data_IF_939303825368
#
_entry.id   IF_939303825368
#
_cell.length_a   1.000
_cell.length_b   1.000
_cell.length_c   1.000
_cell.angle_alpha   90.00
_cell.angle_beta   90.00
_cell.angle_gamma   90.00
#
_symmetry.space_group_name_H-M   'P 1'
#
loop_
_entity.id
_entity.type
_entity.pdbx_description
1 polymer ?
#
# COMPACT_ATOMS: atom_id res chain seq x y z
N UNK A 1 43.43 11.38 46.87
CA UNK A 1 43.66 10.42 46.01
C UNK A 1 41.55 10.22 44.99
N UNK A 2 40.51 10.91 46.03
CA UNK A 2 39.52 11.17 44.78
C UNK A 2 39.32 11.90 43.81
N UNK A 3 39.86 12.89 44.15
CA UNK A 3 40.11 13.89 43.29
C UNK A 3 40.64 13.38 41.52
N UNK A 4 41.80 12.34 41.28
CA UNK A 4 42.86 12.27 40.74
C UNK A 4 41.63 10.76 39.78
N UNK A 5 41.14 10.20 40.69
CA UNK A 5 39.97 9.06 39.98
C UNK A 5 38.85 10.00 39.13
N UNK A 6 38.08 11.42 39.99
CA UNK A 6 37.14 12.01 38.94
C UNK A 6 37.82 12.80 37.97
N UNK A 7 39.15 13.32 37.77
CA UNK A 7 39.70 13.35 36.58
C UNK A 7 39.80 12.62 35.38
N UNK A 8 40.55 11.24 35.84
CA UNK A 8 40.65 9.93 34.74
C UNK A 8 39.58 9.69 34.21
N UNK A 9 38.50 9.07 35.14
CA UNK A 9 36.93 9.47 34.93
C UNK A 9 36.13 10.47 33.91
N UNK A 10 36.83 11.75 33.68
CA UNK A 10 35.78 12.68 33.20
C UNK A 10 36.80 12.48 31.81
N UNK A 11 38.22 12.54 31.79
CA UNK A 11 38.90 12.56 31.24
C UNK A 11 38.77 11.10 29.67
N UNK A 12 38.71 10.04 30.44
CA UNK A 12 37.75 8.87 29.99
C UNK A 12 36.35 9.02 29.23
N UNK A 13 35.41 9.72 29.77
CA UNK A 13 34.44 9.87 29.51
C UNK A 13 34.11 10.45 28.25
N UNK A 14 35.05 12.12 28.12
CA UNK A 14 35.63 12.82 27.19
C UNK A 14 36.21 11.63 26.18
N UNK A 15 36.45 11.04 26.02
CA UNK A 15 37.06 9.74 25.10
C UNK A 15 35.95 9.05 24.52
N UNK A 16 35.32 8.84 25.69
CA UNK A 16 34.36 7.86 24.91
C UNK A 16 33.24 8.19 24.20
N UNK A 17 33.05 10.10 24.56
CA UNK A 17 32.17 10.67 23.48
C UNK A 17 32.74 11.50 22.40
N UNK A 18 34.04 11.12 21.68
CA UNK A 18 34.09 11.77 20.56
C UNK A 18 33.52 10.53 19.61
N UNK A 19 32.35 10.67 18.80
CA UNK A 19 32.10 9.99 17.16
C UNK A 19 33.66 10.75 16.42
N UNK A 20 33.80 9.11 15.66
CA UNK A 20 34.54 9.25 14.62
C UNK A 20 34.34 10.55 13.24
N UNK A 21 34.94 11.43 12.89
CA UNK A 21 34.90 12.55 12.48
C UNK A 21 33.62 12.04 10.98
N UNK A 22 34.20 11.01 10.81
CA UNK A 22 33.33 10.14 9.60
C UNK A 22 31.83 9.84 9.73
N UNK A 23 31.84 9.10 11.35
CA UNK A 23 30.16 8.71 11.76
C UNK A 23 29.75 10.27 11.93
N UNK A 24 29.90 10.92 12.37
CA UNK A 24 29.14 12.22 12.76
C UNK A 24 28.84 13.03 10.94
N UNK A 25 29.49 12.79 10.19
CA UNK A 25 29.31 13.51 8.70
C UNK A 25 28.14 12.78 8.32
N UNK A 26 28.40 11.11 8.65
CA UNK A 26 27.13 10.48 8.40
C UNK A 26 25.90 10.25 8.61
N UNK A 27 26.12 10.70 9.63
CA UNK A 27 24.79 10.67 10.54
C UNK A 27 24.10 12.19 10.25
N UNK A 28 24.83 13.41 10.07
CA UNK A 28 24.22 14.79 9.72
C UNK A 28 23.94 14.75 8.32
N UNK A 29 24.59 14.26 7.64
CA UNK A 29 23.87 13.88 6.17
C UNK A 29 22.71 13.15 5.94
N UNK A 30 22.72 12.30 6.43
CA UNK A 30 21.41 11.01 5.95
C UNK A 30 20.48 11.68 6.97
N UNK A 31 21.00 12.40 8.36
CA UNK A 31 19.70 12.53 9.26
C UNK A 31 18.66 14.24 8.41
N UNK A 32 19.41 14.78 7.27
CA UNK A 32 18.92 15.79 6.62
C UNK A 32 18.38 14.92 5.66
N UNK A 33 18.79 14.06 4.72
CA UNK A 33 18.18 13.24 3.76
C UNK A 33 16.57 12.23 4.06
N UNK A 34 16.79 11.84 5.49
CA UNK A 34 15.20 11.08 5.96
C UNK A 34 14.49 12.29 6.82
N UNK A 35 15.03 13.01 6.89
CA UNK A 35 13.38 14.27 7.05
C UNK A 35 13.05 14.86 6.07
N UNK A 36 13.84 14.93 5.25
CA UNK A 36 13.56 15.77 3.92
C UNK A 36 12.39 14.36 3.01
N UNK A 37 13.28 12.97 3.00
CA UNK A 37 12.76 11.95 3.04
C UNK A 37 10.93 11.73 3.41
N UNK A 38 10.99 12.17 4.37
CA UNK A 38 9.53 12.42 5.46
C UNK A 38 8.76 13.10 5.19
N UNK A 39 9.02 14.52 4.90
CA UNK A 39 8.93 15.83 4.48
C UNK A 39 8.09 15.40 3.18
N UNK A 40 8.56 14.17 1.93
CA UNK A 40 8.81 14.08 1.00
C UNK A 40 7.20 13.01 1.06
N UNK A 41 7.11 11.97 2.22
CA UNK A 41 6.09 11.12 1.51
C UNK A 41 5.29 12.04 2.38
N UNK A 42 4.70 13.22 2.95
CA UNK A 42 3.50 13.59 3.35
C UNK A 42 2.86 15.12 2.33
N UNK A 43 4.02 15.32 1.46
CA UNK A 43 4.01 16.71 0.41
C UNK A 43 3.95 16.39 -0.88
N UNK A 44 3.90 14.91 -1.09
CA UNK A 44 4.08 14.37 -2.58
C UNK A 44 2.98 14.17 -2.99
N UNK A 45 2.27 14.68 -4.34
CA UNK A 45 1.04 14.88 -4.53
C UNK A 45 0.42 13.50 -5.19
N UNK A 46 1.15 12.71 -5.53
CA UNK A 46 0.98 11.42 -6.25
C UNK A 46 1.68 10.69 -4.97
N UNK A 47 0.55 9.05 -5.41
CA UNK A 47 0.83 8.19 -4.02
C UNK A 47 2.33 7.20 -4.16
N UNK A 48 2.60 7.39 -5.39
CA UNK A 48 4.13 6.44 -5.93
C UNK A 48 5.31 7.15 -5.87
N UNK A 49 5.24 8.67 -5.70
CA UNK A 49 6.24 9.30 -5.17
C UNK A 49 6.38 9.25 -3.95
N UNK A 50 4.98 9.55 -2.86
CA UNK A 50 4.96 9.40 -1.85
C UNK A 50 5.57 8.14 -1.17
N UNK A 51 5.63 7.05 -1.91
CA UNK A 51 5.57 5.43 -1.17
C UNK A 51 7.18 5.65 -1.98
N UNK A 52 8.24 6.14 -2.65
CA UNK A 52 9.41 6.33 -3.18
C UNK A 52 9.86 6.78 -1.76
N UNK A 53 9.19 7.72 -1.47
CA UNK A 53 9.78 8.69 -0.43
C UNK A 53 10.39 7.91 1.01
N UNK A 54 8.75 7.08 1.18
CA UNK A 54 8.57 6.12 2.38
C UNK A 54 9.71 4.86 2.30
N UNK A 55 9.70 4.65 1.17
CA UNK A 55 11.34 3.58 0.38
C UNK A 55 12.50 4.04 1.15
N UNK A 56 12.77 5.13 0.79
CA UNK A 56 14.11 5.88 0.79
C UNK A 56 14.29 6.09 2.71
N UNK A 57 13.18 6.93 3.05
CA UNK A 57 13.68 6.70 4.64
C UNK A 57 13.48 5.69 5.32
N UNK A 58 13.29 5.03 5.23
CA UNK A 58 12.92 2.93 5.51
C UNK A 58 14.24 2.71 5.49
N UNK A 59 14.94 2.67 4.14
CA UNK A 59 16.61 2.33 3.69
C UNK A 59 17.55 3.07 4.69
N UNK A 60 17.30 4.50 4.91
CA UNK A 60 18.40 5.14 5.50
C UNK A 60 18.11 5.18 7.03
N UNK A 61 16.59 4.71 7.45
CA UNK A 61 16.83 4.22 9.29
C UNK A 61 17.64 3.26 8.97
N UNK A 62 17.32 2.15 7.99
CA UNK A 62 18.40 0.44 8.19
C UNK A 62 19.38 1.31 8.43
N UNK A 63 20.14 2.05 7.65
CA UNK A 63 22.07 2.09 7.97
C UNK A 63 21.91 3.10 9.47
N UNK A 64 20.66 3.70 9.37
CA UNK A 64 20.99 4.00 11.11
C UNK A 64 21.07 3.09 11.89
N UNK A 65 20.33 2.02 12.29
CA UNK A 65 20.52 1.16 12.98
C UNK A 65 21.77 0.27 12.91
N UNK A 66 22.44 -0.15 11.39
CA UNK A 66 23.60 -0.67 11.16
C UNK A 66 24.64 0.22 11.96
N UNK A 67 24.69 2.29 11.59
CA UNK A 67 25.79 2.58 12.35
C UNK A 67 25.94 2.60 13.88
N UNK A 68 24.55 2.67 14.66
CA UNK A 68 24.45 2.40 16.07
C UNK A 68 24.82 1.18 16.35
N UNK A 69 25.13 0.06 15.78
CA UNK A 69 25.60 -1.47 15.83
C UNK A 69 24.58 -2.32 16.38
N UNK A 70 23.07 -1.72 15.69
CA UNK A 70 22.04 -2.76 15.81
C UNK A 70 21.97 -3.25 14.32
N UNK A 71 23.52 -4.28 14.21
CA UNK A 71 22.95 -4.93 13.05
C UNK A 71 21.59 -5.91 12.37
N UNK A 72 21.13 -6.47 13.78
CA UNK A 72 20.15 -7.68 13.26
C UNK A 72 18.91 -6.35 12.85
N UNK A 73 18.82 -5.73 13.58
CA UNK A 73 17.96 -4.59 13.45
C UNK A 73 17.98 -3.81 12.14
N UNK A 74 18.85 -3.66 11.65
CA UNK A 74 18.86 -2.84 10.70
C UNK A 74 18.59 -3.82 9.28
N UNK A 75 19.45 -5.15 9.18
CA UNK A 75 18.83 -5.99 8.33
C UNK A 75 17.32 -6.22 8.45
N UNK A 76 16.55 -6.32 9.36
CA UNK A 76 15.14 -6.56 9.08
C UNK A 76 14.01 -5.42 8.78
N UNK A 77 15.06 -4.12 9.33
CA UNK A 77 14.91 -2.75 8.75
C UNK A 77 14.13 -3.15 7.33
N UNK A 78 15.37 -3.78 6.35
CA UNK A 78 15.59 -3.57 4.94
C UNK A 78 14.90 -4.68 4.61
N UNK A 79 14.68 -5.81 4.81
CA UNK A 79 13.88 -6.92 4.66
C UNK A 79 12.02 -7.00 4.77
N UNK A 80 11.93 -6.65 5.98
CA UNK A 80 10.72 -6.59 6.68
C UNK A 80 10.24 -5.46 5.82
N UNK A 81 10.11 -4.20 6.63
CA UNK A 81 9.57 -2.58 5.79
C UNK A 81 10.20 -2.05 4.54
N UNK A 82 11.46 -2.38 4.21
CA UNK A 82 11.87 -1.46 2.98
C UNK A 82 11.29 -3.04 1.62
N UNK A 83 11.49 -4.49 2.26
CA UNK A 83 11.12 -5.77 1.33
C UNK A 83 9.67 -5.76 0.80
N UNK A 84 9.07 -6.35 2.02
CA UNK A 84 8.01 -7.04 2.30
C UNK A 84 7.13 -5.73 1.69
N UNK A 85 6.83 -4.84 3.24
CA UNK A 85 6.05 -4.08 3.54
C UNK A 85 6.01 -3.00 2.40
N UNK A 86 6.72 -2.18 2.42
CA UNK A 86 7.20 -1.57 1.12
C UNK A 86 5.98 -2.02 -0.47
N UNK A 87 6.53 -3.03 -0.97
CA UNK A 87 6.27 -3.52 -2.19
C UNK A 87 4.78 -3.95 -1.76
N UNK A 88 4.35 -4.39 -0.71
CA UNK A 88 3.09 -4.47 -0.53
C UNK A 88 2.54 -3.04 -0.57
N UNK A 89 2.29 -2.14 -0.02
CA UNK A 89 1.92 -1.00 -0.02
C UNK A 89 2.01 -0.44 -1.23
N UNK A 90 3.67 -0.19 -2.03
CA UNK A 90 3.90 0.10 -3.69
C UNK A 90 2.57 -0.32 -4.73
N UNK A 91 2.68 -1.87 -4.71
CA UNK A 91 1.53 -2.72 -5.16
C UNK A 91 0.30 -2.36 -4.84
N UNK A 92 -0.66 -1.81 -3.50
CA UNK A 92 -1.83 -1.79 -3.52
C UNK A 92 -2.09 -0.59 -4.29
N UNK A 93 -1.32 0.47 -3.86
CA UNK A 93 -1.02 1.95 -4.28
C UNK A 93 -1.51 2.07 -6.26
N UNK A 94 -0.63 1.16 -6.78
CA UNK A 94 -0.99 1.01 -7.79
C UNK A 94 -1.99 0.01 -8.31
N UNK A 95 -2.58 -1.12 -8.14
CA UNK A 95 -3.68 -1.61 -8.69
C UNK A 95 -4.99 -0.59 -8.19
N UNK A 96 -4.68 0.01 -7.06
CA UNK A 96 -6.32 0.96 -7.14
C UNK A 96 -6.48 2.52 -7.96
N UNK A 97 -5.66 2.22 -8.79
CA UNK A 97 -5.65 3.29 -9.74
C UNK A 97 -5.18 4.87 -9.29
N UNK A 98 -4.21 5.50 -9.29
CA UNK A 98 -3.61 6.94 -9.30
C UNK A 98 -4.59 7.77 -10.16
N UNK A 99 -5.72 7.65 -10.00
CA UNK A 99 -6.33 9.06 -10.88
C UNK A 99 -6.70 10.21 -9.95
N UNK A 100 -5.86 11.09 -10.31
CA UNK A 100 -6.04 12.62 -10.41
C UNK A 100 -6.42 13.09 -9.26
N UNK A 101 -5.50 14.10 -8.39
CA UNK A 101 -5.30 14.45 -7.18
C UNK A 101 -6.56 15.62 -6.78
N UNK A 102 -7.32 15.09 -6.18
CA UNK A 102 -8.31 15.98 -5.40
C UNK A 102 -8.03 17.61 -5.11
N UNK A 103 -8.91 18.19 -5.67
CA UNK A 103 -8.43 19.60 -5.37
C UNK A 103 -8.09 20.18 -3.97
N UNK A 104 -7.44 20.75 -3.39
CA UNK A 104 -6.63 21.45 -2.43
C UNK A 104 -7.46 22.17 -2.08
N UNK A 105 -8.73 22.01 -2.29
CA UNK A 105 -9.73 23.13 -2.06
C UNK A 105 -9.65 22.39 -0.34
N UNK A 106 -9.68 23.34 0.66
CA UNK A 106 -9.90 23.02 1.94
C UNK A 106 -11.33 22.88 2.22
N UNK A 107 -12.40 21.37 2.54
CA UNK A 107 -13.22 21.20 3.12
C UNK A 107 -13.93 22.34 4.39
N UNK A 108 -12.29 22.54 5.15
CA UNK A 108 -12.79 22.85 6.50
C UNK A 108 -11.56 23.99 6.52
N UNK A 109 -12.02 25.71 6.34
CA UNK A 109 -11.20 26.54 6.41
C UNK A 109 -10.35 26.59 7.55
N UNK A 110 -8.61 26.79 7.74
CA UNK A 110 -8.05 26.55 8.61
C UNK A 110 -7.74 25.30 8.89
N UNK A 111 -7.83 24.04 8.47
CA UNK A 111 -7.39 22.71 8.61
C UNK A 111 -6.15 22.77 8.88
N UNK A 112 -5.28 22.91 7.56
CA UNK A 112 -4.28 22.88 7.26
C UNK A 112 -3.31 23.98 8.36
N UNK A 113 -3.59 25.01 8.44
CA UNK A 113 -3.09 25.81 9.08
C UNK A 113 -3.26 25.28 10.93
N UNK A 114 -4.25 25.10 11.91
CA UNK A 114 -4.21 24.23 12.50
C UNK A 114 -3.49 22.80 12.73
N UNK A 115 -3.33 21.81 11.66
CA UNK A 115 -2.58 21.06 11.61
C UNK A 115 -1.19 21.08 11.80
N UNK A 116 -0.81 22.07 10.81
CA UNK A 116 0.69 22.76 11.04
C UNK A 116 0.95 22.96 12.36
N UNK A 117 0.12 24.17 12.95
CA UNK A 117 0.87 24.82 14.38
C UNK A 117 0.58 23.57 15.46
N UNK A 118 0.02 22.57 15.47
CA UNK A 118 -0.26 21.31 16.20
C UNK A 118 0.57 20.81 15.99
N UNK A 119 1.44 20.44 14.89
CA UNK A 119 2.93 19.76 14.39
C UNK A 119 3.82 20.30 14.80
N UNK A 120 4.17 21.38 14.95
CA UNK A 120 4.95 22.12 14.94
C UNK A 120 4.98 22.33 16.62
N UNK A 121 4.25 22.84 17.05
CA UNK A 121 4.05 22.72 18.88
C UNK A 121 4.06 21.42 18.95
N UNK A 122 3.80 20.26 18.93
CA UNK A 122 4.28 18.95 19.36
C UNK A 122 5.69 18.53 18.78
N UNK A 123 6.07 18.95 18.42
CA UNK A 123 7.51 18.49 18.21
C UNK A 123 8.54 19.64 18.94
N UNK A 124 8.51 20.73 18.93
CA UNK A 124 8.86 21.85 19.78
C UNK A 124 8.60 21.12 21.48
N UNK A 125 7.71 20.29 21.19
CA UNK A 125 7.05 20.11 22.93
C UNK A 125 7.81 18.77 23.27
N UNK A 126 7.85 17.73 21.79
CA UNK A 126 9.14 17.00 22.47
C UNK A 126 10.35 16.95 22.18
N UNK A 127 10.67 18.02 21.66
CA UNK A 127 12.62 18.45 21.43
C UNK A 127 12.54 18.85 22.80
N UNK A 128 11.56 19.59 23.70
CA UNK A 128 12.12 20.20 24.95
C UNK A 128 11.69 19.29 25.62
N UNK A 129 11.14 18.61 25.54
CA UNK A 129 10.64 17.23 26.85
C UNK A 129 12.49 16.71 26.67
N UNK A 130 12.55 15.67 25.53
CA UNK A 130 14.07 15.65 25.79
C UNK A 130 15.05 16.17 25.94
N UNK A 131 15.41 17.67 25.60
CA UNK A 131 16.29 18.39 26.33
C UNK A 131 16.38 19.00 27.69
N UNK A 132 15.11 18.31 28.41
CA UNK A 132 15.22 18.81 29.85
C UNK A 132 14.74 17.64 30.55
N UNK A 133 14.61 15.88 29.74
CA UNK A 133 14.66 15.26 30.71
C UNK A 133 15.80 14.64 31.32
N UNK A 134 16.97 15.54 30.67
CA UNK A 134 18.30 15.13 31.06
C UNK A 134 18.78 14.18 30.94
N UNK A 135 20.14 14.00 29.37
CA UNK A 135 20.74 12.72 29.14
C UNK A 135 21.24 12.08 29.97
N UNK A 136 20.70 11.50 31.04
CA UNK A 136 21.45 11.02 32.50
C UNK A 136 22.67 9.87 32.00
N UNK A 137 24.10 10.27 31.28
CA UNK A 137 24.51 9.30 31.50
C UNK A 137 24.65 8.11 29.98
N UNK A 138 25.27 8.55 28.78
CA UNK A 138 25.51 7.68 27.81
C UNK A 138 26.02 6.17 28.34
N UNK A 139 25.56 6.06 28.43
CA UNK A 139 25.92 4.41 29.29
C UNK A 139 26.58 3.72 27.75
N UNK A 140 27.37 3.79 27.25
CA UNK A 140 28.23 3.30 25.94
C UNK A 140 27.65 1.93 25.73
N UNK A 141 27.90 1.32 24.21
CA UNK A 141 27.37 -0.01 24.34
C UNK A 141 28.67 -0.13 24.64
N UNK A 142 28.33 -1.48 25.71
CA UNK A 142 29.70 -2.49 25.57
C UNK A 142 30.24 -3.10 24.42
N UNK A 143 31.08 -2.77 23.87
CA UNK A 143 31.97 -3.13 22.57
C UNK A 143 32.20 -4.82 22.46
N UNK A 144 31.89 -5.24 23.72
CA UNK A 144 32.26 -6.92 23.16
C UNK A 144 30.72 -7.45 23.35
N UNK A 145 29.54 -6.68 23.12
CA UNK A 145 28.92 -7.43 23.32
C UNK A 145 27.89 -6.90 21.90
N UNK A 146 28.58 -6.52 20.94
CA UNK A 146 28.60 -6.23 19.88
C UNK A 146 28.77 -7.45 18.79
N UNK A 147 27.28 -7.80 17.51
CA UNK A 147 27.38 -8.66 16.70
C UNK A 147 26.48 -10.04 16.72
N UNK A 148 27.06 -11.54 16.96
CA UNK A 148 26.57 -12.55 17.18
C UNK A 148 25.89 -13.16 18.67
N UNK A 149 26.49 -12.71 19.31
CA UNK A 149 25.97 -12.25 21.03
C UNK A 149 25.08 -11.84 21.25
N UNK A 150 24.78 -10.24 20.49
CA UNK A 150 23.34 -9.71 20.63
C UNK A 150 22.48 -9.98 20.40
N UNK A 151 22.39 -10.96 19.10
CA UNK A 151 21.26 -12.00 18.54
C UNK A 151 20.84 -12.93 19.72
N UNK A 152 21.83 -13.67 19.85
CA UNK A 152 21.70 -15.04 20.72
C UNK A 152 21.41 -14.11 22.25
N UNK A 153 21.70 -13.24 22.69
CA UNK A 153 20.80 -12.62 23.94
C UNK A 153 19.28 -12.18 23.80
N UNK A 154 19.15 -11.55 22.72
CA UNK A 154 17.74 -11.13 21.99
C UNK A 154 17.02 -12.27 21.78
N UNK A 155 17.43 -13.70 21.54
CA UNK A 155 17.12 -14.70 21.29
C UNK A 155 16.27 -15.46 22.39
N UNK A 156 17.29 -15.40 23.76
CA UNK A 156 17.29 -15.32 25.15
C UNK A 156 16.02 -14.64 25.75
N UNK A 157 15.96 -13.66 25.73
CA UNK A 157 14.76 -12.36 25.64
C UNK A 157 13.75 -12.56 25.26
N UNK A 158 13.55 -12.86 24.23
CA UNK A 158 12.24 -13.18 23.68
C UNK A 158 11.64 -14.70 23.65
N UNK A 159 12.85 -15.62 23.92
CA UNK A 159 12.08 -16.66 24.33
C UNK A 159 11.95 -17.14 26.26
N UNK A 160 12.46 -16.37 26.54
CA UNK A 160 12.43 -16.03 28.37
C UNK A 160 11.40 -15.36 28.86
N UNK A 161 11.63 -14.08 29.31
CA UNK A 161 11.03 -13.14 29.84
C UNK A 161 9.54 -12.90 28.50
N UNK A 162 9.92 -12.66 27.38
CA UNK A 162 8.95 -12.28 26.48
C UNK A 162 8.20 -13.19 25.60
N UNK A 163 8.11 -14.17 26.30
CA UNK A 163 7.65 -15.45 25.71
C UNK A 163 6.15 -15.24 24.75
N UNK A 164 5.08 -14.83 26.20
CA UNK A 164 3.88 -13.99 25.46
C UNK A 164 3.85 -13.10 24.87
N UNK A 165 4.73 -12.26 24.62
CA UNK A 165 4.72 -11.21 23.35
C UNK A 165 5.17 -11.79 22.05
N UNK A 166 6.02 -12.76 22.00
CA UNK A 166 6.17 -13.79 21.15
C UNK A 166 4.82 -14.55 20.74
N UNK A 167 4.37 -15.13 21.76
CA UNK A 167 3.18 -15.53 21.19
C UNK A 167 2.28 -15.04 20.58
N UNK A 168 1.77 -14.25 21.24
CA UNK A 168 0.89 -12.99 20.79
C UNK A 168 0.88 -12.39 19.33
N UNK A 169 2.52 -12.31 19.22
CA UNK A 169 2.59 -11.61 18.05
C UNK A 169 2.39 -13.02 17.09
N UNK A 170 2.46 -14.43 17.00
CA UNK A 170 2.43 -15.34 16.43
C UNK A 170 1.11 -15.42 16.25
N UNK A 171 0.57 -15.39 17.12
CA UNK A 171 -1.40 -15.45 16.89
C UNK A 171 -1.61 -14.42 15.85
N UNK A 172 -0.94 -12.99 16.29
CA UNK A 172 -1.25 -11.90 15.51
C UNK A 172 -1.16 -12.04 13.67
N UNK A 173 0.14 -12.79 13.60
CA UNK A 173 0.73 -13.10 11.99
C UNK A 173 -0.25 -14.40 11.45
N UNK A 174 -1.03 -14.94 12.18
CA UNK A 174 -1.34 -16.57 11.64
C UNK A 174 -3.11 -15.58 11.48
N UNK A 175 -3.53 -14.66 12.46
CA UNK A 175 -4.74 -13.88 12.26
C UNK A 175 -4.81 -12.63 10.88
N UNK A 176 -3.82 -12.06 10.88
CA UNK A 176 -3.42 -11.26 9.62
C UNK A 176 -3.77 -12.03 8.48
N UNK A 177 -2.91 -12.99 8.21
CA UNK A 177 -2.78 -14.30 7.09
C UNK A 177 -4.16 -14.40 6.50
N UNK A 178 -4.44 -14.85 7.97
CA UNK A 178 -6.62 -15.07 7.79
C UNK A 178 -7.34 -14.38 7.12
N UNK A 179 -7.28 -13.06 7.62
CA UNK A 179 -8.04 -11.86 7.31
C UNK A 179 -7.52 -11.37 6.00
N UNK A 180 -5.91 -11.34 6.00
CA UNK A 180 -6.26 -10.44 4.19
C UNK A 180 -5.99 -11.92 3.69
N UNK A 181 -6.24 -13.45 3.84
CA UNK A 181 -7.19 -14.01 2.62
C UNK A 181 -8.55 -14.25 2.51
N UNK A 182 -9.34 -14.45 3.63
CA UNK A 182 -11.28 -13.92 3.49
C UNK A 182 -11.09 -12.71 2.91
N UNK A 183 -10.44 -11.40 3.38
CA UNK A 183 -10.80 -10.06 2.71
C UNK A 183 -10.57 -9.94 1.12
N UNK A 184 -9.48 -10.68 0.72
CA UNK A 184 -8.72 -10.58 -0.63
C UNK A 184 -9.89 -11.69 -1.52
N UNK A 185 -10.56 -12.78 -0.54
CA UNK A 185 -11.70 -13.69 -1.30
C UNK A 185 -12.84 -12.92 -1.93
N UNK A 186 -12.14 -12.97 -2.87
CA UNK A 186 -14.25 -12.21 -3.48
C UNK A 186 -14.92 -13.53 -4.05
N UNK A 187 -15.96 -13.91 -3.24
CA UNK A 187 -17.23 -14.70 -3.53
C UNK A 187 -17.75 -13.66 -4.75
N UNK A 188 -17.95 -15.05 -6.28
CA UNK A 188 -18.88 -14.46 -7.11
C UNK A 188 -20.13 -14.36 -6.11
N UNK A 189 -20.93 -13.01 -6.40
CA UNK A 189 -22.21 -13.63 -5.55
C UNK A 189 -23.36 -14.37 -6.51
N UNK A 190 -23.00 -14.37 -7.62
CA UNK A 190 -24.06 -15.51 -8.72
C UNK A 190 -23.24 -16.75 -8.78
N UNK A 191 -23.71 -17.89 -8.62
CA UNK A 191 -23.32 -18.98 -8.74
C UNK A 191 -23.18 -18.95 -10.39
N UNK A 192 -21.71 -19.59 -11.56
CA UNK A 192 -21.88 -19.55 -12.53
C UNK A 192 -22.82 -20.32 -12.71
N UNK A 193 -23.68 -20.10 -13.80
CA UNK A 193 -25.48 -21.15 -14.48
C UNK A 193 -24.53 -22.91 -14.59
N UNK A 194 -24.89 -23.45 -14.38
CA UNK A 194 -24.89 -25.26 -15.06
C UNK A 194 -25.32 -24.88 -16.54
N UNK A 195 -24.38 -25.52 -17.23
CA UNK A 195 -24.86 -26.12 -18.62
C UNK A 195 -26.33 -25.88 -18.93
N UNK A 196 -27.27 -27.11 -17.97
CA UNK A 196 -28.59 -27.51 -17.95
C UNK A 196 -29.70 -26.35 -17.59
N UNK A 197 -29.09 -25.55 -16.79
CA UNK A 197 -29.87 -24.30 -16.16
C UNK A 197 -29.55 -23.27 -17.29
N UNK A 198 -28.80 -23.06 -18.19
CA UNK A 198 -28.58 -22.50 -19.70
C UNK A 198 -28.99 -23.29 -20.29
N UNK A 199 -29.34 -24.30 -20.85
CA UNK A 199 -29.92 -24.98 -21.95
C UNK A 199 -31.52 -24.47 -21.16
N UNK A 200 -31.89 -24.99 -20.06
CA UNK A 200 -33.52 -24.78 -19.42
C UNK A 200 -33.68 -22.99 -19.93
N UNK A 201 -33.24 -22.03 -19.62
CA UNK A 201 -32.94 -21.03 -19.91
C UNK A 201 -33.54 -20.21 -20.89
N UNK A 202 -32.45 -21.41 -22.04
CA UNK A 202 -33.07 -20.88 -23.37
C UNK A 202 -34.21 -21.07 -23.82
N UNK A 203 -35.38 -21.88 -23.61
CA UNK A 203 -36.13 -22.42 -23.66
C UNK A 203 -37.73 -21.68 -22.86
N UNK A 204 -37.20 -21.09 -22.22
CA UNK A 204 -38.33 -20.44 -21.59
C UNK A 204 -39.04 -19.30 -21.91
N UNK A 205 -40.29 -18.60 -22.38
CA UNK A 205 -40.73 -17.44 -22.77
C UNK A 205 -40.11 -16.15 -22.91
N UNK A 206 -39.51 -16.00 -21.98
CA UNK A 206 -39.02 -14.75 -21.83
C UNK A 206 -37.50 -14.28 -21.77
N UNK A 207 -36.56 -15.66 -22.48
CA UNK A 207 -35.48 -15.65 -22.97
C UNK A 207 -34.80 -15.04 -23.74
N UNK A 208 -34.10 -13.67 -23.82
CA UNK A 208 -33.82 -12.87 -24.54
C UNK A 208 -32.85 -13.47 -25.64
N UNK A 209 -32.62 -15.05 -25.64
CA UNK A 209 -31.38 -15.89 -26.46
C UNK A 209 -32.46 -16.69 -27.28
N UNK A 210 -32.64 -16.67 -28.31
CA UNK A 210 -33.63 -17.87 -29.36
C UNK A 210 -32.89 -19.16 -28.65
N UNK A 211 -34.05 -20.38 -29.05
CA UNK A 211 -33.71 -21.36 -28.93
C UNK A 211 -32.88 -22.11 -29.93
N UNK A 212 -32.68 -21.79 -31.16
CA UNK A 212 -31.80 -22.15 -32.01
C UNK A 212 -29.94 -21.40 -31.98
N UNK A 213 -29.48 -21.84 -32.60
CA UNK A 213 -27.84 -21.57 -32.32
C UNK A 213 -27.83 -20.19 -33.04
N UNK A 214 -26.92 -19.38 -32.36
CA UNK A 214 -27.10 -17.61 -32.80
C UNK A 214 -26.40 -17.63 -34.01
N UNK A 215 -26.80 -16.88 -35.34
CA UNK A 215 -26.54 -16.58 -36.53
C UNK A 215 -25.10 -16.32 -36.31
N UNK A 216 -24.24 -16.34 -36.99
CA UNK A 216 -23.15 -15.86 -37.59
C UNK A 216 -23.51 -14.75 -38.23
N UNK A 217 -22.10 -13.36 -37.67
CA UNK A 217 -22.12 -12.32 -38.11
C UNK A 217 -21.86 -12.18 -39.59
N UNK A 218 -22.85 -11.25 -40.22
CA UNK A 218 -22.70 -11.13 -41.66
C UNK A 218 -23.33 -11.57 -42.64
N UNK A 219 -24.11 -13.21 -41.59
CA UNK A 219 -25.08 -13.76 -42.25
C UNK A 219 -26.68 -12.93 -43.12
N UNK A 220 -26.76 -13.24 -44.51
CA UNK A 220 -27.75 -12.48 -45.21
C UNK A 220 -27.56 -11.13 -45.07
N UNK A 221 -26.54 -10.20 -44.45
CA UNK A 221 -26.33 -8.93 -44.82
C UNK A 221 -25.33 -8.80 -46.04
N UNK A 222 -25.78 -7.28 -46.27
CA UNK A 222 -24.91 -6.76 -47.94
C UNK A 222 -23.25 -6.85 -47.42
N UNK A 223 -22.78 -6.96 -46.66
CA UNK A 223 -21.16 -7.21 -46.22
C UNK A 223 -20.86 -8.19 -45.60
N UNK A 224 -19.69 -9.18 -45.66
CA UNK A 224 -19.34 -9.87 -44.85
C UNK A 224 -18.38 -9.61 -43.59
N UNK A 225 -18.66 -9.19 -42.78
CA UNK A 225 -18.14 -8.91 -41.68
C UNK A 225 -18.48 -8.93 -40.18
N UNK A 226 -17.18 -9.09 -38.94
CA UNK A 226 -17.34 -9.65 -37.90
C UNK A 226 -18.16 -8.31 -37.23
N UNK A 227 -18.48 -6.90 -37.63
CA UNK A 227 -19.10 -6.07 -36.98
C UNK A 227 -20.43 -6.11 -37.04
N UNK A 228 -20.76 -6.31 -38.78
CA UNK A 228 -22.21 -6.53 -39.39
C UNK A 228 -22.83 -7.58 -38.86
N UNK A 229 -24.49 -6.89 -37.66
CA UNK A 229 -25.22 -8.15 -37.98
C UNK A 229 -25.81 -8.56 -38.96
N UNK A 230 -26.29 -10.20 -38.42
CA UNK A 230 -26.51 -10.58 -39.57
C UNK A 230 -27.91 -10.41 -39.77
N UNK A 231 -28.93 -10.74 -40.82
CA UNK A 231 -30.13 -10.67 -41.40
C UNK A 231 -31.28 -11.70 -40.80
N UNK A 232 -31.97 -11.05 -39.83
CA UNK A 232 -33.51 -12.28 -39.69
C UNK A 232 -34.00 -12.49 -41.20
N UNK A 233 -34.98 -13.74 -41.19
CA UNK A 233 -36.02 -14.08 -42.03
C UNK A 233 -36.77 -13.02 -42.86
N UNK A 234 -36.81 -11.45 -41.80
CA UNK A 234 -37.90 -10.47 -41.74
C UNK A 234 -37.01 -9.70 -42.18
N UNK A 235 -35.88 -9.80 -42.73
CA UNK A 235 -35.15 -8.47 -42.84
C UNK A 235 -34.35 -7.19 -41.91
N UNK A 236 -34.57 -7.48 -40.72
CA UNK A 236 -34.37 -7.08 -39.73
C UNK A 236 -33.03 -7.35 -38.84
N UNK A 237 -32.29 -6.72 -38.22
CA UNK A 237 -30.84 -6.82 -37.94
C UNK A 237 -31.01 -7.94 -36.48
N UNK A 238 -30.16 -8.66 -36.59
CA UNK A 238 -30.01 -9.50 -35.29
C UNK A 238 -28.78 -9.22 -34.30
N UNK A 239 -28.72 -8.43 -33.18
CA UNK A 239 -27.53 -7.90 -32.71
C UNK A 239 -27.25 -8.63 -31.77
N UNK A 240 -27.55 -10.20 -31.70
CA UNK A 240 -26.94 -11.18 -31.05
C UNK A 240 -25.91 -11.73 -31.64
N UNK A 241 -25.43 -11.31 -33.12
CA UNK A 241 -24.94 -12.12 -33.88
C UNK A 241 -23.18 -11.33 -33.46
N UNK A 242 -23.51 -10.10 -33.45
CA UNK A 242 -22.09 -9.35 -32.67
C UNK A 242 -21.99 -9.12 -31.62
N UNK A 243 -20.48 -8.61 -31.00
CA UNK A 243 -19.76 -8.79 -30.54
C UNK A 243 -20.32 -7.62 -30.14
N UNK A 244 -20.87 -7.18 -28.60
CA UNK A 244 -20.94 -5.80 -27.86
C UNK A 244 -19.99 -4.59 -27.92
N UNK A 245 -18.44 -5.20 -28.03
CA UNK A 245 -17.90 -4.31 -27.57
C UNK A 245 -17.24 -3.92 -29.47
N UNK A 246 -17.45 -4.74 -30.23
CA UNK A 246 -17.27 -3.96 -31.81
C UNK A 246 -18.50 -3.81 -32.44
N UNK A 247 -19.81 -3.55 -32.20
CA UNK A 247 -21.07 -3.41 -32.93
C UNK A 247 -21.22 -1.63 -32.54
N UNK A 248 -20.29 -0.97 -32.30
CA UNK A 248 -19.95 0.41 -31.75
C UNK A 248 -20.77 0.94 -33.06
N UNK A 249 -21.02 0.61 -33.74
CA UNK A 249 -20.88 1.74 -34.96
C UNK A 249 -22.80 1.43 -36.31
N UNK A 250 -23.37 0.58 -36.30
CA UNK A 250 -24.23 0.23 -36.93
C UNK A 250 -26.01 0.94 -36.87
N UNK A 251 -25.79 2.20 -36.26
CA UNK A 251 -26.97 2.98 -35.88
C UNK A 251 -27.04 3.47 -37.76
N UNK A 252 -27.67 2.71 -38.45
CA UNK A 252 -28.27 2.93 -39.83
C UNK A 252 -29.61 4.04 -39.43
N UNK A 253 -29.16 5.56 -39.90
CA UNK A 253 -30.13 6.45 -39.18
C UNK A 253 -31.23 6.71 -40.74
N UNK A 254 -32.47 5.57 -39.80
CA UNK A 254 -33.81 5.51 -41.09
C UNK A 254 -34.71 4.89 -39.82
N UNK A 255 -35.54 6.04 -39.32
CA UNK A 255 -37.04 6.14 -38.45
C UNK A 255 -36.92 4.59 -36.95
N UNK A 256 -37.55 5.93 -36.30
CA UNK A 256 -38.50 5.52 -35.26
C UNK A 256 -39.15 4.30 -34.53
N UNK A 257 -38.96 5.03 -33.19
CA UNK A 257 -39.49 4.87 -32.06
C UNK A 257 -39.84 3.01 -31.49
N UNK A 258 -39.38 3.22 -30.14
CA UNK A 258 -39.18 2.19 -29.62
C UNK A 258 -38.16 2.30 -28.36
N UNK A 259 -38.82 3.00 -27.21
CA UNK A 259 -38.38 3.32 -25.67
C UNK A 259 -36.87 2.47 -25.35
N UNK A 260 -35.93 2.96 -25.61
CA UNK A 260 -35.22 2.30 -24.37
C UNK A 260 -35.77 2.07 -23.07
N UNK A 261 -35.80 0.97 -22.18
CA UNK A 261 -35.73 0.89 -20.72
C UNK A 261 -34.99 1.86 -19.89
N UNK A 262 -35.09 3.09 -19.73
CA UNK A 262 -34.22 3.35 -18.54
C UNK A 262 -34.60 2.58 -17.44
N UNK A 263 -33.17 1.90 -16.88
CA UNK A 263 -33.41 1.58 -16.10
C UNK A 263 -33.00 2.78 -14.63
N UNK A 264 -34.17 2.51 -14.54
CA UNK A 264 -34.42 3.48 -13.04
C UNK A 264 -33.24 2.80 -11.77
N UNK A 265 -32.16 3.75 -11.26
CA UNK A 265 -31.71 3.46 -10.02
C UNK A 265 -32.69 3.63 -9.31
N UNK A 266 -33.20 2.84 -8.55
CA UNK A 266 -33.48 2.62 -7.29
C UNK A 266 -32.77 2.91 -6.22
N UNK A 267 -32.71 4.32 -5.56
CA UNK A 267 -32.23 4.62 -4.67
C UNK A 267 -32.63 3.83 -3.89
N UNK A 268 -31.93 2.54 -2.73
CA UNK A 268 -32.00 2.37 -1.73
C UNK A 268 -30.74 1.61 -1.46
#
# INVERSE_FOLDING_TARGET
>A
MTAALSATSIGLAAELTHTSSGEAVQFWVLAVVVVLGALGVVCSPKAVYSALFLAMTMLILAVFYIAQGALFLGVVQVVVYTGAVMMLFLFVIMLIGVDSADSLVETIRGQRFAAVTLGLGFGILLVAGIAHAGLATFVGFDTETGGNEAIVELAQLIFSKYLWAFELTGALLITATLGAMVLAHRPRITARPTQRELSIARFRSDSPVPPTPLPSSGVFARHNAVDVPARLPDGTPSQLSVNKTLGGGADDGRGEDGGSPTIESEDQ
#
